data_IF_165976546672
#
_entry.id   IF_165976546672
#
_cell.length_a   1.000
_cell.length_b   1.000
_cell.length_c   1.000
_cell.angle_alpha   90.00
_cell.angle_beta   90.00
_cell.angle_gamma   90.00
#
_symmetry.space_group_name_H-M   'P 1'
#
loop_
_entity.id
_entity.type
_entity.pdbx_description
1 polymer ?
#
# COMPACT_ATOMS: atom_id res chain seq x y z
N UNK A 1 -12.64 -3.84 4.53
CA UNK A 1 -12.74 -3.26 5.73
C UNK A 1 -13.83 -3.24 6.53
N UNK A 2 -15.14 -3.05 6.16
CA UNK A 2 -15.80 -3.44 7.14
C UNK A 2 -16.39 -4.45 7.62
N UNK A 3 -16.05 -5.96 7.37
CA UNK A 3 -15.76 -7.43 7.30
C UNK A 3 -15.17 -7.53 8.69
N UNK A 4 -14.24 -6.56 9.26
CA UNK A 4 -13.24 -7.14 10.16
C UNK A 4 -14.01 -6.76 11.95
N UNK A 5 -13.90 -7.43 12.59
CA UNK A 5 -14.49 -6.99 13.95
C UNK A 5 -14.02 -5.85 14.41
N UNK A 6 -14.68 -4.85 14.61
CA UNK A 6 -13.77 -3.69 15.93
C UNK A 6 -13.29 -4.46 16.56
N UNK A 7 -13.29 -5.07 17.23
CA UNK A 7 -12.60 -6.38 18.47
C UNK A 7 -11.57 -7.08 18.40
N UNK A 8 -11.28 -6.97 16.93
CA UNK A 8 -10.11 -7.66 16.09
C UNK A 8 -8.95 -6.23 15.28
N UNK A 9 -9.39 -5.34 15.35
CA UNK A 9 -9.07 -3.83 14.74
C UNK A 9 -7.22 -3.93 15.38
N UNK A 10 -7.40 -4.45 16.66
CA UNK A 10 -6.05 -3.74 16.85
C UNK A 10 -5.23 -5.21 17.38
N UNK A 11 -5.89 -6.56 16.96
CA UNK A 11 -5.21 -7.43 17.25
C UNK A 11 -4.03 -7.78 15.99
N UNK A 12 -2.39 -8.00 16.48
CA UNK A 12 -1.48 -8.12 16.22
C UNK A 12 -1.26 -9.13 14.98
N UNK A 13 -1.14 -9.20 13.71
CA UNK A 13 -0.72 -10.13 12.83
C UNK A 13 -0.31 -11.14 13.23
N UNK A 14 -0.38 -12.56 12.55
CA UNK A 14 1.06 -13.28 12.94
C UNK A 14 1.95 -13.57 12.16
N UNK A 15 3.21 -13.10 12.65
CA UNK A 15 4.48 -13.18 12.19
C UNK A 15 5.12 -11.84 11.60
N UNK A 16 4.15 -10.47 11.84
CA UNK A 16 4.24 -9.24 11.68
C UNK A 16 4.00 -8.25 12.92
N UNK A 17 5.07 -7.69 13.28
CA UNK A 17 4.65 -6.04 13.86
C UNK A 17 3.51 -5.06 13.71
N UNK A 18 2.77 -5.66 13.25
CA UNK A 18 1.50 -4.78 13.26
C UNK A 18 0.09 -5.12 13.27
N UNK A 19 -1.05 -4.46 13.69
CA UNK A 19 -2.30 -4.79 13.42
C UNK A 19 -2.86 -5.01 12.29
N UNK A 20 -4.14 -5.42 12.05
CA UNK A 20 -5.13 -5.10 10.96
C UNK A 20 -5.44 -3.95 10.73
N UNK A 21 -5.87 -2.83 12.06
CA UNK A 21 -5.71 -1.31 11.69
C UNK A 21 -4.50 -0.82 10.84
N UNK A 22 -3.54 -0.62 11.67
CA UNK A 22 -2.31 -0.86 10.83
C UNK A 22 -2.01 -1.20 9.30
N UNK A 23 -2.34 -2.45 9.15
CA UNK A 23 -1.93 -2.98 7.48
C UNK A 23 -3.32 -2.31 6.98
N UNK A 24 -4.42 -1.61 7.29
CA UNK A 24 -5.26 -1.35 5.92
C UNK A 24 -5.14 0.34 6.05
N UNK A 25 -4.81 1.08 7.21
CA UNK A 25 -4.10 2.32 6.86
C UNK A 25 -2.90 2.05 6.19
N UNK A 26 -2.12 1.52 6.25
CA UNK A 26 -1.03 1.07 5.02
C UNK A 26 -1.07 1.14 4.17
N UNK A 27 -1.90 0.28 3.49
CA UNK A 27 -2.93 0.25 2.06
C UNK A 27 -2.87 1.24 1.47
N UNK A 28 -3.66 2.21 1.93
CA UNK A 28 -4.25 3.73 1.47
C UNK A 28 -2.67 4.83 1.81
N UNK A 29 -1.86 4.64 2.81
CA UNK A 29 -1.27 5.65 3.30
C UNK A 29 0.27 5.41 2.02
N UNK A 30 0.43 4.27 1.22
CA UNK A 30 0.67 4.52 0.03
C UNK A 30 0.76 5.23 -1.45
N UNK A 31 -0.90 4.74 -1.34
CA UNK A 31 -0.71 5.57 -2.64
C UNK A 31 -0.82 7.66 -2.05
N UNK A 32 -1.44 8.17 -0.77
CA UNK A 32 -0.83 9.08 -0.20
C UNK A 32 -0.04 9.76 0.06
N UNK A 33 1.38 8.83 0.34
CA UNK A 33 2.67 9.57 -0.04
C UNK A 33 2.72 9.57 -1.71
N UNK A 34 2.36 8.71 -2.18
CA UNK A 34 2.38 8.94 -3.70
C UNK A 34 1.92 10.71 -4.17
N UNK A 35 0.47 10.58 -3.83
CA UNK A 35 -0.42 12.10 -4.08
C UNK A 35 0.81 13.11 -4.11
N UNK A 36 0.98 13.13 -1.90
CA UNK A 36 1.88 14.10 -1.74
C UNK A 36 2.95 14.37 -2.66
N UNK A 37 3.42 13.57 -2.56
CA UNK A 37 5.21 13.26 -3.81
C UNK A 37 4.83 14.26 -4.87
N UNK A 38 3.90 13.76 -5.71
CA UNK A 38 3.34 14.27 -6.94
C UNK A 38 2.84 15.50 -6.93
N UNK A 39 1.86 15.79 -6.20
CA UNK A 39 0.88 17.06 -6.26
C UNK A 39 1.73 18.27 -5.26
N UNK A 40 2.26 17.70 -4.40
CA UNK A 40 2.78 18.77 -3.11
C UNK A 40 4.83 18.58 -3.03
N UNK A 41 4.99 18.00 -4.27
CA UNK A 41 6.65 18.03 -3.64
C UNK A 41 7.18 17.65 -2.36
N UNK A 42 6.41 17.05 -1.85
CA UNK A 42 6.53 16.30 -0.84
C UNK A 42 7.79 15.06 -0.68
N UNK A 43 8.70 14.85 -0.12
CA UNK A 43 10.04 14.03 -0.44
C UNK A 43 9.33 12.62 -0.22
N UNK A 44 9.52 11.38 -0.98
CA UNK A 44 8.81 10.14 -0.93
C UNK A 44 9.77 9.63 0.18
N UNK A 45 9.77 9.53 1.14
CA UNK A 45 10.76 8.62 1.84
C UNK A 45 10.15 7.54 2.34
N UNK A 46 11.13 7.00 2.89
CA UNK A 46 10.92 5.57 3.25
C UNK A 46 10.26 5.66 5.00
N UNK A 47 10.34 6.78 6.17
CA UNK A 47 9.59 7.34 6.90
C UNK A 47 8.53 7.91 6.82
N UNK A 48 8.16 8.13 5.42
CA UNK A 48 6.71 8.65 5.06
C UNK A 48 5.74 7.24 4.85
N UNK A 49 6.07 6.26 4.11
CA UNK A 49 5.36 4.73 4.13
C UNK A 49 5.38 3.90 5.17
N UNK A 50 6.15 4.34 6.33
CA UNK A 50 6.06 3.92 7.77
C UNK A 50 5.31 4.30 8.60
N UNK A 51 4.55 5.58 8.42
CA UNK A 51 4.39 6.58 9.33
C UNK A 51 3.20 5.97 10.06
N UNK A 52 3.33 6.42 11.03
CA UNK A 52 2.71 6.17 12.35
C UNK A 52 1.23 6.55 12.45
N UNK A 53 0.70 4.87 12.51
CA UNK A 53 -0.92 5.40 12.43
C UNK A 53 -1.69 6.51 13.16
N UNK A 54 -2.27 7.30 12.38
CA UNK A 54 -2.66 8.84 13.26
C UNK A 54 -3.72 8.66 14.36
N UNK A 55 -3.58 9.08 15.13
CA UNK A 55 -4.48 8.61 16.82
C UNK A 55 -5.80 8.79 15.99
N UNK A 56 -6.28 10.10 15.39
CA UNK A 56 -7.82 10.25 14.77
C UNK A 56 -8.55 8.77 14.16
N UNK A 57 -7.62 7.90 13.47
CA UNK A 57 -7.98 6.82 13.07
C UNK A 57 -8.34 5.80 13.79
N UNK A 58 -9.29 5.67 14.36
CA UNK A 58 -9.88 4.88 15.95
C UNK A 58 -10.35 3.48 15.51
N UNK A 59 -11.52 3.48 14.73
CA UNK A 59 -12.10 2.87 14.84
C UNK A 59 -12.52 2.47 13.32
N UNK A 60 -13.08 1.62 12.46
CA UNK A 60 -13.64 1.09 11.05
C UNK A 60 -14.15 2.03 9.92
N UNK A 61 -15.05 2.83 10.58
CA UNK A 61 -15.55 4.43 10.17
C UNK A 61 -14.11 5.35 9.56
N UNK A 62 -13.91 5.75 10.89
CA UNK A 62 -12.42 6.69 10.83
C UNK A 62 -11.52 6.16 9.06
N UNK A 63 -11.38 4.91 9.46
CA UNK A 63 -10.29 3.46 8.34
C UNK A 63 -10.93 4.15 6.98
N UNK A 64 -12.42 3.98 7.25
CA UNK A 64 -13.12 3.95 5.92
C UNK A 64 -13.17 5.26 5.34
N UNK A 65 -13.84 6.14 6.24
CA UNK A 65 -13.25 7.39 5.79
C UNK A 65 -12.23 7.83 5.03
N UNK A 66 -10.79 7.66 5.60
CA UNK A 66 -9.57 7.65 5.09
C UNK A 66 -9.48 7.28 3.78
N UNK A 67 -9.89 6.06 3.60
CA UNK A 67 -9.59 5.46 2.40
C UNK A 67 -10.69 5.76 1.02
N UNK A 68 -11.98 6.32 1.51
CA UNK A 68 -12.71 6.72 0.43
C UNK A 68 -12.14 8.42 0.33
N UNK A 69 -11.91 8.91 0.97
CA UNK A 69 -10.46 10.38 0.96
C UNK A 69 -9.60 10.07 0.16
N UNK A 70 -9.01 9.37 0.32
CA UNK A 70 -7.56 8.76 -0.31
C UNK A 70 -8.09 8.48 -1.94
N UNK A 71 -9.28 7.66 -1.89
CA UNK A 71 -9.88 7.20 -3.55
C UNK A 71 -10.11 7.94 -4.17
N UNK A 72 -10.77 9.29 -3.18
CA UNK A 72 -11.36 10.25 -4.45
C UNK A 72 -10.22 11.35 -4.63
N UNK A 73 -9.47 11.63 -4.09
CA UNK A 73 -8.19 11.97 -4.07
C UNK A 73 -7.64 11.61 -5.43
N UNK A 74 -7.04 10.20 -5.34
CA UNK A 74 -6.24 9.63 -6.66
C UNK A 74 -7.31 9.71 -7.99
N UNK A 75 -8.77 9.32 -7.65
CA UNK A 75 -9.29 9.58 -9.08
C UNK A 75 -9.31 10.82 -9.88
N UNK A 76 -9.35 12.15 -8.85
CA UNK A 76 -9.60 13.28 -8.87
C UNK A 76 -8.40 13.76 -9.68
N UNK A 77 -7.16 13.13 -9.23
CA UNK A 77 -5.60 13.54 -9.42
C UNK A 77 -5.33 12.76 -11.28
N UNK A 78 -6.02 11.78 -10.92
CA UNK A 78 -6.19 11.11 -12.53
C UNK A 78 -6.29 11.56 -13.68
N UNK A 79 -8.23 12.09 -13.41
CA UNK A 79 -8.77 12.40 -13.93
C UNK A 79 -8.20 14.12 -14.45
N UNK A 80 -7.31 14.80 -13.68
CA UNK A 80 -6.80 15.86 -14.26
C UNK A 80 -5.79 16.21 -14.44
N UNK A 81 -4.99 15.64 -14.11
CA UNK A 81 -3.43 15.89 -14.24
C UNK A 81 -2.76 14.44 -14.69
N UNK A 82 -2.98 13.00 -13.90
CA UNK A 82 -2.80 11.91 -14.36
C UNK A 82 -2.65 10.91 -15.42
N UNK A 83 -3.34 11.41 -15.99
CA UNK A 83 -3.98 10.49 -17.36
C UNK A 83 -2.47 11.29 -18.60
N UNK A 84 -2.52 12.45 -18.61
CA UNK A 84 -1.84 13.17 -19.53
C UNK A 84 -0.13 13.40 -19.02
N UNK A 85 -0.10 13.37 -17.67
CA UNK A 85 1.49 13.22 -17.28
C UNK A 85 2.27 12.18 -18.04
N UNK A 86 3.71 13.03 -18.41
CA UNK A 86 4.88 12.47 -19.22
C UNK A 86 5.67 11.23 -17.57
N UNK A 87 5.21 10.18 -17.64
CA UNK A 87 5.35 9.21 -16.75
C UNK A 87 7.20 8.85 -16.90
N UNK A 88 7.38 9.28 -18.29
CA UNK A 88 8.89 9.30 -18.40
C UNK A 88 10.01 9.65 -17.16
N UNK A 89 9.37 11.15 -16.62
CA UNK A 89 10.12 12.00 -16.29
C UNK A 89 10.72 11.20 -15.19
N UNK A 90 11.86 11.82 -14.78
CA UNK A 90 12.47 11.27 -13.33
C UNK A 90 11.69 11.53 -11.97
N UNK A 91 11.75 11.32 -11.04
CA UNK A 91 11.53 10.76 -9.83
C UNK A 91 12.26 10.07 -8.53
N UNK A 92 12.63 11.55 -8.07
CA UNK A 92 13.61 10.96 -6.75
C UNK A 92 13.11 10.60 -5.19
N UNK A 93 12.82 9.36 -5.01
CA UNK A 93 12.64 8.35 -3.84
C UNK A 93 13.58 7.70 -2.94
N UNK A 94 13.18 6.99 -1.95
CA UNK A 94 14.35 6.53 -0.95
C UNK A 94 14.94 5.34 -1.36
N UNK A 95 14.40 4.65 -2.51
CA UNK A 95 15.21 3.72 -3.11
C UNK A 95 15.91 4.45 -4.20
N UNK A 96 16.02 5.47 -4.86
CA UNK A 96 16.81 5.60 -6.16
C UNK A 96 15.84 6.86 -6.97
N UNK A 97 16.63 7.03 -8.01
CA UNK A 97 15.97 7.96 -8.91
C UNK A 97 15.28 7.37 -10.04
N UNK A 98 14.30 6.99 -10.48
CA UNK A 98 13.18 6.00 -11.24
C UNK A 98 12.74 7.16 -11.91
N UNK A 99 11.99 6.47 -12.96
CA UNK A 99 10.77 6.97 -13.82
C UNK A 99 9.32 6.87 -12.64
N UNK A 100 8.52 8.12 -12.81
CA UNK A 100 7.67 8.66 -12.43
C UNK A 100 6.24 7.31 -12.23
N UNK A 101 6.47 6.58 -14.05
CA UNK A 101 6.10 5.67 -13.97
C UNK A 101 6.29 3.94 -12.73
N UNK A 102 7.39 3.73 -12.57
CA UNK A 102 8.24 2.74 -11.65
C UNK A 102 7.16 3.02 -10.21
N UNK A 103 7.11 4.51 -9.81
CA UNK A 103 6.93 5.17 -8.68
C UNK A 103 5.10 4.27 -8.71
N UNK A 104 4.46 4.89 -9.56
CA UNK A 104 3.03 4.30 -9.87
C UNK A 104 3.20 3.08 -10.32
N UNK A 105 3.49 2.73 -10.64
CA UNK A 105 3.45 0.85 -10.45
C UNK A 105 3.72 0.37 -9.18
N UNK A 106 4.92 0.53 -8.68
CA UNK A 106 5.00 0.05 -7.14
C UNK A 106 3.95 0.61 -6.15
N UNK A 107 3.28 1.72 -6.53
CA UNK A 107 2.05 2.39 -5.49
C UNK A 107 0.99 1.71 -5.96
N UNK A 108 0.88 1.11 -6.93
CA UNK A 108 0.34 0.11 -7.04
C UNK A 108 -0.21 -1.48 -6.92
N UNK A 109 0.83 -2.14 -7.04
CA UNK A 109 1.21 -3.29 -6.95
C UNK A 109 1.53 -3.79 -5.75
N UNK A 110 2.00 -2.47 -4.65
CA UNK A 110 2.39 -3.07 -3.21
C UNK A 110 1.18 -2.37 -2.60
N UNK A 111 0.12 -1.88 -3.01
CA UNK A 111 -0.86 -1.73 -2.04
C UNK A 111 -1.69 -2.79 -2.40
N UNK A 112 -2.03 -3.54 -3.52
CA UNK A 112 -2.43 -4.65 -4.12
C UNK A 112 -1.94 -5.60 -3.63
N UNK A 113 -0.73 -6.01 -3.43
CA UNK A 113 -0.18 -7.05 -2.43
C UNK A 113 -0.74 -7.21 -1.11
N UNK A 114 -1.39 -6.05 -0.46
CA UNK A 114 -1.64 -5.97 0.87
C UNK A 114 -2.97 -6.53 0.61
N UNK A 115 -4.10 -6.10 0.04
CA UNK A 115 -4.63 -6.09 -0.32
C UNK A 115 -5.01 -7.76 -0.35
N UNK A 116 -4.37 -8.48 -0.98
CA UNK A 116 -4.17 -10.14 -1.17
C UNK A 116 -4.16 -10.56 0.56
N UNK A 117 -3.42 -9.70 1.01
CA UNK A 117 -2.60 -10.23 2.38
C UNK A 117 -3.60 -9.97 3.26
N UNK A 118 -4.74 -9.05 3.42
CA UNK A 118 -5.68 -9.17 4.05
C UNK A 118 -6.99 -9.77 3.84
N UNK A 119 -7.37 -10.11 2.33
CA UNK A 119 -7.93 -11.32 1.99
C UNK A 119 -8.12 -12.94 2.67
N UNK A 120 -6.86 -13.08 2.66
CA UNK A 120 -6.24 -14.47 2.87
C UNK A 120 -6.52 -14.31 4.54
N UNK A 121 -5.90 -13.38 5.38
CA UNK A 121 -6.40 -13.05 6.85
C UNK A 121 -8.19 -13.03 7.46
N UNK A 122 -8.32 -12.45 6.37
CA UNK A 122 -9.92 -12.67 6.49
C UNK A 122 -11.05 -14.23 6.50
N UNK A 123 -10.00 -14.85 5.65
CA UNK A 123 -10.52 -16.32 5.35
C UNK A 123 -9.88 -16.98 6.64
N UNK A 124 -8.44 -16.82 6.59
CA UNK A 124 -7.98 -17.79 7.13
C UNK A 124 -8.03 -18.07 8.59
N UNK A 125 -8.02 -16.81 9.18
CA UNK A 125 -8.06 -16.37 10.95
C UNK A 125 -8.71 -15.48 11.71
N UNK A 126 -9.96 -15.10 10.53
CA UNK A 126 -11.49 -14.40 11.32
C UNK A 126 -12.12 -15.37 10.56
N UNK A 127 -12.23 -16.31 9.72
CA UNK A 127 -13.06 -17.41 9.33
C UNK A 127 -14.27 -16.54 8.30
N UNK A 128 -14.40 -15.21 7.86
CA UNK A 128 -14.57 -14.45 7.09
C UNK A 128 -14.67 -14.34 5.75
N UNK A 129 -16.23 -14.65 5.00
CA UNK A 129 -15.73 -14.58 3.28
C UNK A 129 -15.90 -13.23 2.98
N UNK A 130 -14.59 -12.66 2.34
CA UNK A 130 -15.39 -11.56 1.80
C UNK A 130 -16.16 -11.63 0.85
N UNK A 131 -17.46 -10.10 1.44
CA UNK A 131 -18.32 -10.01 0.20
C UNK A 131 -18.13 -9.60 -1.18
N UNK A 132 -16.75 -8.96 -1.63
CA UNK A 132 -16.24 -9.14 -2.59
C UNK A 132 -14.77 -9.48 -2.70
N UNK A 133 -14.82 -10.70 -3.43
CA UNK A 133 -13.17 -11.37 -3.50
C UNK A 133 -12.71 -10.33 -4.27
N UNK A 134 -11.19 -10.55 -4.09
CA UNK A 134 -10.22 -9.71 -5.02
C UNK A 134 -10.30 -10.70 -6.07
N UNK A 135 -10.29 -9.84 -7.55
CA UNK A 135 -10.32 -10.35 -9.01
C UNK A 135 -8.59 -9.69 -9.51
N UNK A 136 -7.70 -11.26 -9.33
CA UNK A 136 -6.89 -11.28 -10.09
C UNK A 136 -6.24 -10.68 -10.91
N UNK A 137 -7.71 -10.89 -12.23
CA UNK A 137 -7.64 -9.63 -13.54
C UNK A 137 -6.91 -7.86 -13.09
N UNK A 138 -7.35 -7.26 -11.87
CA UNK A 138 -6.71 -6.42 -11.64
C UNK A 138 -5.64 -6.10 -11.49
N UNK A 139 -4.46 -7.04 -10.97
CA UNK A 139 -3.87 -6.98 -11.14
C UNK A 139 -2.86 -7.16 -12.35
N UNK A 140 -3.22 -7.74 -13.53
CA UNK A 140 -2.72 -7.66 -14.82
C UNK A 140 -1.56 -6.70 -15.20
N UNK A 141 -0.45 -7.27 -15.54
CA UNK A 141 0.64 -6.37 -16.24
C UNK A 141 1.16 -5.62 -15.07
N UNK A 142 0.41 -5.77 -13.60
CA UNK A 142 1.75 -5.64 -12.31
C UNK A 142 2.61 -6.70 -12.10
N UNK A 143 4.00 -6.40 -11.64
CA UNK A 143 4.64 -7.29 -10.87
C UNK A 143 4.49 -7.84 -9.59
N UNK A 144 3.21 -8.45 -9.35
CA UNK A 144 2.60 -8.66 -8.47
C UNK A 144 4.12 -10.01 -8.03
N UNK A 145 3.86 -9.95 -6.62
CA UNK A 145 4.82 -11.46 -6.44
C UNK A 145 3.65 -12.45 -6.08
N UNK A 146 4.86 -14.08 -6.51
CA UNK A 146 3.69 -15.18 -6.88
C UNK A 146 3.01 -15.61 -5.45
N UNK A 147 3.91 -15.83 -4.52
CA UNK A 147 2.97 -16.09 -3.12
C UNK A 147 2.46 -14.63 -2.54
N UNK A 148 1.40 -14.63 -1.24
CA UNK A 148 1.09 -13.87 -0.76
C UNK A 148 1.28 -13.16 0.27
N UNK A 149 2.46 -14.24 0.96
CA UNK A 149 3.42 -13.36 1.52
C UNK A 149 4.92 -13.63 1.21
N UNK A 150 5.00 -13.18 -0.10
CA UNK A 150 6.10 -12.93 -0.62
C UNK A 150 6.89 -11.78 -0.18
N UNK A 151 7.76 -11.40 0.26
CA UNK A 151 9.14 -10.26 0.48
C UNK A 151 8.91 -9.49 -0.62
N UNK A 152 8.46 -8.18 -0.98
CA UNK A 152 8.89 -7.55 -2.11
C UNK A 152 10.37 -7.70 -2.61
N UNK A 153 11.73 -8.55 -2.29
CA UNK A 153 12.70 -8.31 -3.36
C UNK A 153 12.30 -9.64 -4.64
N UNK A 154 11.42 -10.39 -4.52
CA UNK A 154 10.99 -11.24 -5.58
C UNK A 154 10.72 -10.30 -7.06
N UNK A 155 10.75 -9.05 -7.29
CA UNK A 155 10.27 -8.14 -8.21
C UNK A 155 11.56 -7.88 -8.83
N UNK A 156 12.38 -7.14 -7.84
CA UNK A 156 13.88 -6.61 -8.93
C UNK A 156 15.23 -7.03 -7.99
N UNK A 157 15.50 -7.94 -8.21
CA UNK A 157 17.14 -8.17 -7.85
C UNK A 157 18.14 -7.37 -7.72
N UNK A 158 17.63 -6.30 -9.13
CA UNK A 158 18.65 -5.71 -9.62
C UNK A 158 17.91 -4.12 -9.67
N UNK A 159 17.28 -3.52 -9.02
CA UNK A 159 16.40 -2.51 -9.13
C UNK A 159 16.46 -1.51 -8.00
N UNK A 160 16.83 -2.55 -6.74
CA UNK A 160 16.72 -2.35 -5.41
C UNK A 160 18.39 -2.79 -4.23
N UNK A 161 19.40 -2.92 -5.17
CA UNK A 161 19.80 -3.48 -4.33
C UNK A 161 21.11 -2.21 -3.26
N UNK A 162 20.69 -3.14 -1.75
CA UNK A 162 21.00 -2.29 -0.76
C UNK A 162 20.34 -1.86 0.09
N UNK A 163 19.21 -1.42 -0.57
CA UNK A 163 18.04 -0.28 0.15
C UNK A 163 16.39 -1.19 0.90
N UNK A 164 16.12 -1.99 -0.19
CA UNK A 164 15.31 -2.83 0.15
C UNK A 164 15.26 -4.00 1.40
N UNK A 165 16.58 -4.16 1.61
CA UNK A 165 17.32 -4.74 2.67
C UNK A 165 16.79 -4.21 4.45
N UNK A 166 16.79 -2.59 3.91
CA UNK A 166 16.69 -1.95 4.95
C UNK A 166 15.16 -1.79 5.46
N UNK A 167 14.39 -1.88 4.13
CA UNK A 167 13.15 -1.62 3.93
C UNK A 167 12.13 -2.52 4.33
N UNK A 168 12.75 -4.01 4.06
CA UNK A 168 12.63 -5.30 4.53
C UNK A 168 12.93 -5.99 6.12
N UNK A 169 14.12 -5.42 6.36
CA UNK A 169 14.89 -5.74 7.57
C UNK A 169 14.32 -4.59 9.14
N UNK A 170 12.79 -3.85 8.41
CA UNK A 170 12.28 -3.80 9.36
C UNK A 170 11.96 -4.83 10.57
N UNK A 171 12.89 -4.58 11.33
CA UNK A 171 13.00 -5.22 12.19
C UNK A 171 11.53 -5.55 12.87
N UNK A 172 10.61 -6.88 12.16
CA UNK A 172 9.42 -7.26 12.72
C UNK A 172 9.76 -7.69 13.75
#
# INVERSE_FOLDING_TARGET
>A
LKQIPVSKLDVILPGRPRSYRQLIYHIFNIPEVFLNYFQNNTPYTYEALLSILPNKLKDENDLYDYAEDIKLRFESWWSNEGKNFDFSKPANVYYGEVSFHEVLERTAWHSGQHCRQVELLLKEKLNIIPKIALNESLFYGLPMPSNIWDNERSFSENSYDGQVKEDLSIKE
#
